data_IF_497365669510
#
_entry.id   IF_497365669510
#
_cell.length_a   1.000
_cell.length_b   1.000
_cell.length_c   1.000
_cell.angle_alpha   90.00
_cell.angle_beta   90.00
_cell.angle_gamma   90.00
#
_symmetry.space_group_name_H-M   'P 1'
#
loop_
_entity.id
_entity.type
_entity.pdbx_description
1 polymer ?
#
# COMPACT_ATOMS: atom_id res chain seq x y z
N UNK A 1 46.19 8.16 6.48
CA UNK A 1 44.94 9.11 6.96
C UNK A 1 43.80 9.48 5.53
N UNK A 2 44.23 9.79 4.52
CA UNK A 2 42.76 9.73 3.21
C UNK A 2 42.26 8.81 3.24
N UNK A 3 43.06 7.25 3.72
CA UNK A 3 42.10 5.83 3.50
C UNK A 3 41.26 5.94 4.68
N UNK A 4 41.69 6.54 5.93
CA UNK A 4 40.75 6.18 6.92
C UNK A 4 39.74 7.13 6.89
N UNK A 5 39.68 8.65 6.38
CA UNK A 5 38.37 9.18 6.15
C UNK A 5 37.60 8.54 5.27
N UNK A 6 37.99 7.56 4.23
CA UNK A 6 37.22 7.53 3.52
C UNK A 6 36.36 6.00 3.99
N UNK A 7 36.86 5.45 5.27
CA UNK A 7 36.14 4.43 5.41
C UNK A 7 35.51 5.03 6.61
N UNK A 8 35.24 5.63 6.99
CA UNK A 8 34.82 6.43 7.96
C UNK A 8 33.65 6.91 7.20
N UNK A 9 33.61 7.46 6.31
CA UNK A 9 32.91 8.06 5.61
C UNK A 9 31.39 6.63 5.00
N UNK A 10 31.68 5.85 4.58
CA UNK A 10 31.53 4.42 4.34
C UNK A 10 30.46 4.31 5.52
N UNK A 11 30.72 4.20 6.50
CA UNK A 11 30.53 3.55 7.76
C UNK A 11 29.08 4.66 8.40
N UNK A 12 29.31 5.76 7.87
CA UNK A 12 28.46 7.20 8.26
C UNK A 12 26.98 6.74 7.22
N UNK A 13 26.93 6.30 6.28
CA UNK A 13 26.23 6.27 5.38
C UNK A 13 24.54 5.27 5.63
N UNK A 14 25.38 3.82 6.29
CA UNK A 14 24.66 2.91 6.35
C UNK A 14 23.21 3.01 7.54
N UNK A 15 23.01 4.36 7.84
CA UNK A 15 21.97 4.98 9.09
C UNK A 15 20.89 5.40 8.46
N UNK A 16 20.71 5.13 6.82
CA UNK A 16 19.11 5.34 6.24
C UNK A 16 18.43 4.43 6.70
N UNK A 17 17.33 4.83 7.39
CA UNK A 17 16.14 4.09 7.64
C UNK A 17 15.31 3.97 6.47
N UNK A 18 14.62 3.10 5.62
CA UNK A 18 13.76 2.97 4.54
C UNK A 18 11.83 3.66 4.92
N UNK A 19 11.24 3.74 4.21
CA UNK A 19 9.71 4.01 4.55
C UNK A 19 9.41 3.08 5.73
N UNK A 20 8.80 3.41 6.65
CA UNK A 20 8.27 2.50 7.42
C UNK A 20 6.46 2.39 6.96
N UNK A 21 6.31 0.41 6.78
CA UNK A 21 4.92 0.02 6.25
C UNK A 21 4.41 -0.04 7.83
N UNK A 22 3.43 0.41 7.66
CA UNK A 22 1.99 0.19 8.91
C UNK A 22 1.44 -1.34 8.35
N UNK A 23 1.32 -2.64 9.62
CA UNK A 23 0.58 -3.67 9.25
C UNK A 23 -0.89 -3.43 9.59
N UNK A 24 -1.82 -3.57 9.20
CA UNK A 24 -3.56 -3.10 10.03
C UNK A 24 -3.62 -4.53 10.96
N UNK A 25 -3.33 -5.70 10.50
CA UNK A 25 -3.69 -7.06 10.84
C UNK A 25 -2.82 -7.89 11.30
N UNK A 26 -2.95 -8.62 12.41
CA UNK A 26 -2.04 -9.64 12.31
C UNK A 26 -1.98 -10.69 11.55
N UNK A 27 -1.40 -10.99 11.16
CA UNK A 27 -0.94 -12.05 9.59
C UNK A 27 -2.36 -13.14 9.75
N UNK A 28 -2.90 -12.77 8.57
CA UNK A 28 -4.06 -13.89 8.25
C UNK A 28 -5.50 -13.10 8.91
N UNK A 29 -5.70 -12.63 9.85
CA UNK A 29 -6.57 -12.08 10.62
C UNK A 29 -7.28 -10.93 10.01
N UNK A 30 -6.99 -10.80 8.68
CA UNK A 30 -8.03 -9.54 8.11
C UNK A 30 -9.77 -10.52 7.81
N UNK A 31 -10.19 -9.36 8.41
CA UNK A 31 -12.16 -9.78 7.97
C UNK A 31 -12.39 -10.35 6.76
N UNK A 32 -12.71 -10.53 6.31
CA UNK A 32 -13.76 -11.01 5.05
C UNK A 32 -12.70 -11.50 3.67
N UNK A 33 -11.43 -11.47 4.34
CA UNK A 33 -10.48 -12.01 3.28
C UNK A 33 -10.32 -13.39 3.01
N UNK A 34 -11.16 -13.44 2.15
CA UNK A 34 -11.20 -14.60 1.07
C UNK A 34 -10.25 -14.66 -0.40
N UNK A 35 -9.25 -14.56 0.41
CA UNK A 35 -7.87 -14.65 -0.76
C UNK A 35 -7.58 -15.82 -1.25
N UNK A 36 -8.41 -16.10 -1.86
CA UNK A 36 -8.44 -17.21 -3.30
C UNK A 36 -6.42 -17.13 -3.24
N UNK A 37 -5.82 -17.65 -3.15
CA UNK A 37 -4.28 -18.07 -3.66
C UNK A 37 -4.88 -18.49 -4.72
N UNK A 38 -4.14 -17.58 -6.02
CA UNK A 38 -4.93 -17.94 -7.27
C UNK A 38 -4.02 -19.05 -8.17
N UNK A 39 -4.48 -20.72 -8.36
CA UNK A 39 -3.87 -21.29 -8.81
C UNK A 39 -3.64 -21.52 -9.86
N UNK A 40 -3.12 -20.75 -10.40
CA UNK A 40 -2.94 -20.49 -11.88
C UNK A 40 -1.16 -20.23 -11.90
N UNK A 41 -0.13 -21.26 -12.16
CA UNK A 41 0.82 -21.43 -12.37
C UNK A 41 0.84 -21.31 -13.57
N UNK A 42 1.02 -19.66 -14.16
CA UNK A 42 1.58 -18.97 -15.27
C UNK A 42 2.44 -17.50 -15.02
N UNK A 43 2.94 -17.38 -15.85
CA UNK A 43 3.80 -15.83 -15.67
C UNK A 43 3.97 -15.07 -14.78
N UNK A 44 5.66 -15.41 -14.20
CA UNK A 44 6.27 -14.28 -13.69
C UNK A 44 6.17 -12.76 -14.10
N UNK A 45 5.08 -12.39 -13.23
CA UNK A 45 4.84 -10.83 -12.72
C UNK A 45 4.22 -9.97 -11.68
N UNK A 46 2.92 -10.23 -11.06
CA UNK A 46 2.16 -9.80 -9.92
C UNK A 46 2.33 -10.54 -8.41
N UNK A 47 3.33 -9.84 -7.99
CA UNK A 47 3.57 -9.74 -6.60
C UNK A 47 1.78 -9.63 -6.04
N UNK A 48 1.44 -11.00 -5.65
CA UNK A 48 -0.31 -11.25 -5.00
C UNK A 48 0.39 -10.63 -3.72
N UNK A 49 0.01 -8.99 -3.37
CA UNK A 49 -0.39 -9.04 -2.16
C UNK A 49 -1.28 -9.30 -1.35
N UNK A 50 -0.68 -10.40 -0.43
CA UNK A 50 -1.95 -10.70 0.58
C UNK A 50 -1.73 -10.09 2.09
N UNK A 51 -1.46 -9.12 2.34
CA UNK A 51 -1.85 -8.22 3.30
C UNK A 51 -1.62 -6.67 2.89
N UNK A 52 -3.16 -6.04 3.29
CA UNK A 52 -2.86 -4.28 3.08
C UNK A 52 -1.90 -3.80 3.51
N UNK A 53 -1.34 -2.80 2.88
CA UNK A 53 -0.10 -2.11 3.23
C UNK A 53 -0.36 -1.01 3.09
N UNK A 54 0.20 0.33 3.86
CA UNK A 54 0.21 1.62 4.79
C UNK A 54 1.79 2.19 4.50
N UNK A 55 1.27 3.27 3.51
CA UNK A 55 2.84 4.13 3.38
C UNK A 55 2.80 5.46 4.27
N UNK A 56 3.45 5.90 5.29
CA UNK A 56 3.34 6.69 6.03
C UNK A 56 4.23 8.00 5.20
N UNK A 57 3.61 8.91 4.08
CA UNK A 57 4.75 10.14 4.19
C UNK A 57 3.75 11.34 5.06
N UNK A 58 5.23 11.58 5.79
CA UNK A 58 5.63 12.31 6.85
C UNK A 58 5.52 13.76 6.45
N UNK A 59 5.13 14.90 6.50
CA UNK A 59 5.37 16.88 6.23
C UNK A 59 6.81 16.82 7.03
N UNK A 60 7.47 17.46 6.76
CA UNK A 60 8.54 18.06 8.14
C UNK A 60 8.14 18.98 8.80
N UNK A 61 8.41 18.59 10.13
CA UNK A 61 8.25 19.24 11.30
C UNK A 61 7.98 20.91 11.45
N UNK A 62 8.78 21.33 10.60
CA UNK A 62 8.69 22.39 11.04
C UNK A 62 7.61 23.44 9.69
N UNK A 63 6.87 22.91 9.24
CA UNK A 63 5.59 23.20 8.29
C UNK A 63 4.47 22.07 8.05
N UNK A 64 4.52 21.57 9.24
CA UNK A 64 3.48 20.35 9.79
C UNK A 64 2.26 20.96 9.98
N UNK A 65 1.23 20.57 9.35
CA UNK A 65 0.14 21.40 9.60
C UNK A 65 -0.71 20.00 10.53
N UNK A 66 -1.97 20.19 11.19
CA UNK A 66 -2.26 19.52 11.78
C UNK A 66 -3.58 18.72 11.08
N UNK A 67 -3.67 18.41 9.65
CA UNK A 67 -4.33 18.15 8.94
C UNK A 67 -3.80 16.47 8.18
N UNK A 68 -4.11 15.84 8.15
CA UNK A 68 -3.42 13.91 7.69
C UNK A 68 -4.61 13.48 6.06
N UNK A 69 -4.24 13.54 5.16
CA UNK A 69 -5.03 12.29 4.27
C UNK A 69 -4.63 11.14 3.99
N UNK A 70 -5.38 10.54 4.03
CA UNK A 70 -5.64 8.76 3.39
C UNK A 70 -5.74 8.74 1.58
N UNK A 71 -4.71 8.46 0.83
CA UNK A 71 -5.15 8.17 -0.37
C UNK A 71 -5.51 6.74 -0.69
N UNK A 72 -6.34 6.31 -1.09
CA UNK A 72 -6.88 5.05 -1.55
C UNK A 72 -6.73 4.95 -3.53
N UNK A 73 -6.04 4.21 -3.81
CA UNK A 73 -5.37 4.52 -4.95
C UNK A 73 -6.62 3.31 -6.12
N UNK A 74 -7.32 3.90 -7.17
CA UNK A 74 -7.43 3.69 -8.03
C UNK A 74 -7.58 1.42 -7.90
N UNK A 75 -8.58 1.03 -9.30
CA UNK A 75 -8.21 -0.15 -9.53
C UNK A 75 -9.53 -1.07 -9.01
N UNK A 76 -10.36 -0.80 -8.37
CA UNK A 76 -12.12 -1.91 -8.02
C UNK A 76 -11.27 -2.98 -7.20
N UNK A 77 -10.35 -3.18 -6.62
CA UNK A 77 -9.61 -4.15 -6.09
C UNK A 77 -9.47 -5.56 -6.60
N UNK A 78 -9.33 -5.57 -8.13
CA UNK A 78 -9.11 -6.55 -9.49
C UNK A 78 -7.88 -6.19 -9.69
N UNK A 79 -6.95 -5.01 -9.52
CA UNK A 79 -5.61 -5.08 -9.61
C UNK A 79 -4.72 -4.52 -8.61
N UNK A 80 -3.92 -5.23 -8.15
CA UNK A 80 -2.88 -5.02 -7.16
C UNK A 80 -2.07 -3.34 -8.27
N UNK A 81 -2.47 -2.32 -7.22
CA UNK A 81 -2.09 -0.98 -7.41
C UNK A 81 -1.21 -0.61 -6.58
N UNK A 82 0.49 -0.90 -7.01
CA UNK A 82 1.14 0.13 -6.60
C UNK A 82 1.44 1.54 -7.57
N UNK A 83 0.61 2.14 -7.23
CA UNK A 83 0.65 3.42 -7.96
C UNK A 83 1.41 4.16 -7.81
N UNK A 84 2.66 4.55 -8.87
CA UNK A 84 3.32 5.78 -8.27
C UNK A 84 2.68 6.99 -8.94
N UNK A 85 1.56 6.98 -9.33
CA UNK A 85 0.79 8.34 -9.31
C UNK A 85 0.13 8.72 -7.57
N UNK A 86 -0.38 7.90 -6.96
CA UNK A 86 -0.51 7.83 -5.44
C UNK A 86 0.10 8.39 -4.47
N UNK A 87 1.76 7.79 -4.68
CA UNK A 87 2.73 8.21 -4.33
C UNK A 87 3.62 9.92 -4.53
N UNK A 88 3.24 10.03 -5.87
CA UNK A 88 3.50 11.00 -6.36
C UNK A 88 2.80 12.46 -5.80
N UNK A 89 1.29 12.18 -5.61
CA UNK A 89 0.25 13.01 -4.77
C UNK A 89 0.83 13.05 -3.40
N UNK A 90 0.98 12.03 -2.76
CA UNK A 90 1.60 11.83 -1.45
C UNK A 90 2.25 12.79 -0.98
N UNK A 91 3.82 12.46 -2.09
CA UNK A 91 4.74 13.51 -1.76
C UNK A 91 4.84 14.96 -1.68
N UNK A 92 3.52 15.42 -3.26
CA UNK A 92 3.00 16.80 -3.17
C UNK A 92 2.30 17.33 -2.20
N UNK A 93 1.41 16.52 -1.16
CA UNK A 93 0.64 16.93 -0.37
C UNK A 93 1.44 17.22 0.71
N UNK A 94 2.51 16.48 1.17
CA UNK A 94 3.98 16.70 1.99
C UNK A 94 4.49 18.11 1.90
N UNK A 95 4.83 18.86 0.40
CA UNK A 95 4.91 20.22 0.41
C UNK A 95 4.01 21.17 0.72
N UNK A 96 2.82 20.75 1.04
CA UNK A 96 1.79 22.10 1.53
C UNK A 96 1.92 21.62 2.93
N UNK A 97 2.61 20.60 3.56
CA UNK A 97 2.55 20.66 5.05
C UNK A 97 1.89 19.78 5.60
N UNK A 98 1.19 18.71 4.87
CA UNK A 98 -0.12 18.19 5.04
C UNK A 98 0.53 16.47 5.03
N UNK A 99 0.42 15.77 6.26
CA UNK A 99 1.26 14.67 6.24
C UNK A 99 -0.57 13.56 5.11
N UNK A 100 0.77 12.56 4.35
CA UNK A 100 -0.91 11.79 3.91
C UNK A 100 -0.21 10.68 3.75
N UNK A 101 -0.97 9.29 3.87
CA UNK A 101 -1.08 7.99 3.86
C UNK A 101 -1.35 7.28 2.55
N UNK A 102 -0.59 6.47 1.72
CA UNK A 102 -1.06 5.47 0.67
C UNK A 102 -1.86 4.17 1.35
N UNK A 103 -2.59 3.80 1.13
CA UNK A 103 -3.32 2.73 1.84
C UNK A 103 -3.30 1.28 0.25
N UNK A 104 -2.61 0.52 0.09
CA UNK A 104 -2.84 -0.46 -1.02
C UNK A 104 -3.42 -1.55 -0.61
N UNK A 105 -4.11 -1.82 -0.94
CA UNK A 105 -5.29 -3.09 -0.81
C UNK A 105 -4.98 -4.32 -1.94
N UNK A 106 -5.01 -5.58 -1.30
CA UNK A 106 -5.14 -6.69 -2.17
C UNK A 106 -6.03 -6.97 -2.74
N UNK A 107 -5.86 -7.55 -3.50
CA UNK A 107 -7.23 -8.11 -4.85
C UNK A 107 -8.21 -9.00 -3.85
N UNK A 108 -9.33 -8.22 -4.26
CA UNK A 108 -11.07 -8.98 -3.33
C UNK A 108 -11.58 -10.25 -4.66
N UNK A 109 -11.47 -10.99 -4.99
CA UNK A 109 -12.05 -11.64 -5.75
C UNK A 109 -13.38 -12.20 -5.97
N UNK A 110 -13.73 -12.30 -4.27
CA UNK A 110 -15.31 -12.82 -3.99
C UNK A 110 -16.36 -12.17 -3.24
N UNK A 111 -16.21 -10.88 -2.92
CA UNK A 111 -17.05 -9.95 -2.28
C UNK A 111 -18.40 -9.76 -3.52
N UNK A 112 -17.44 -9.28 -4.92
CA UNK A 112 -19.25 -8.85 -5.36
C UNK A 112 -19.71 -10.16 -6.50
N UNK A 113 -18.87 -10.97 -6.03
CA UNK A 113 -19.38 -12.49 -7.33
C UNK A 113 -20.62 -12.89 -6.98
N UNK A 114 -20.40 -13.04 -5.49
CA UNK A 114 -21.69 -14.29 -4.60
C UNK A 114 -23.11 -13.42 -4.92
N UNK A 115 -23.25 -12.38 -4.86
CA UNK A 115 -24.12 -11.41 -4.20
C UNK A 115 -25.33 -10.96 -5.40
N UNK A 116 -24.45 -10.61 -6.55
CA UNK A 116 -25.43 -10.36 -7.98
C UNK A 116 -26.28 -11.92 -8.27
N UNK A 117 -25.34 -13.07 -8.16
CA UNK A 117 -26.16 -14.38 -9.08
C UNK A 117 -27.39 -14.50 -7.88
N UNK A 118 -27.18 -14.46 -6.34
CA UNK A 118 -28.49 -14.35 -6.04
C UNK A 118 -29.84 -12.88 -6.12
N UNK A 119 -29.43 -12.01 -6.65
CA UNK A 119 -30.57 -11.11 -6.87
C UNK A 119 -31.39 -11.13 -8.42
N UNK A 120 -30.04 -11.72 -9.07
CA UNK A 120 -31.38 -12.51 -10.27
C UNK A 120 -31.77 -13.80 -10.16
N UNK A 121 -32.15 -14.72 -9.33
CA UNK A 121 -32.43 -15.13 -8.93
C UNK A 121 -34.19 -15.19 -8.11
N UNK A 122 -34.31 -14.30 -7.32
CA UNK A 122 -35.35 -13.32 -7.08
C UNK A 122 -36.03 -12.30 -7.63
N UNK A 123 -36.06 -12.46 -9.32
CA UNK A 123 -36.79 -12.10 -10.06
C UNK A 123 -36.99 -12.91 -11.32
N UNK A 124 -37.42 -14.11 -11.21
CA UNK A 124 -37.87 -15.17 -11.88
C UNK A 124 -38.80 -16.04 -10.64
N UNK A 125 -39.97 -15.04 -10.58
CA UNK A 125 -41.22 -16.17 -9.81
C UNK A 125 -42.24 -14.96 -10.22
#
# INVERSE_FOLDING_TARGET
>A
MKKAVFILLIFLSSQFSGQEKLIFWPKGAMPNSKILASKTKKKKLLAELKEPELFAFSSPIKERNPKSVIIIPGGGYSKFTYDEGAFQIAKWMNTQGISAFVLNLPRITQILTNDCTKIKSAKSV
#
